data_IF_392114915588
#
_entry.id   IF_392114915588
#
_cell.length_a   1.000
_cell.length_b   1.000
_cell.length_c   1.000
_cell.angle_alpha   90.00
_cell.angle_beta   90.00
_cell.angle_gamma   90.00
#
_symmetry.space_group_name_H-M   'P 1'
#
loop_
_entity.id
_entity.type
_entity.pdbx_description
1 polymer ?
#
# COMPACT_ATOMS: atom_id res chain seq x y z
N UNK A 1 -25.18 36.30 47.96
CA UNK A 1 -23.52 35.92 47.45
C UNK A 1 -23.41 34.78 46.60
N UNK A 2 -23.50 35.18 45.30
CA UNK A 2 -23.20 34.27 44.39
C UNK A 2 -21.83 34.37 43.95
N UNK A 3 -20.80 33.50 44.43
CA UNK A 3 -19.98 32.98 43.26
C UNK A 3 -19.47 31.71 42.87
N UNK A 4 -20.29 31.34 41.77
CA UNK A 4 -20.15 30.70 40.84
C UNK A 4 -20.89 31.04 39.36
N UNK A 5 -20.17 31.62 38.78
CA UNK A 5 -19.76 32.34 37.64
C UNK A 5 -19.35 31.76 36.79
N UNK A 6 -18.05 30.91 37.36
CA UNK A 6 -17.06 29.79 36.31
C UNK A 6 -17.61 29.17 35.45
N UNK A 7 -18.74 29.30 34.58
CA UNK A 7 -18.45 28.55 33.48
C UNK A 7 -18.00 28.52 32.55
N UNK A 8 -16.96 27.45 33.22
CA UNK A 8 -15.71 27.39 32.04
C UNK A 8 -16.05 26.91 30.53
N UNK A 9 -16.27 27.64 29.97
CA UNK A 9 -16.60 27.31 28.44
C UNK A 9 -15.43 26.58 27.78
N UNK A 10 -16.02 25.23 27.72
CA UNK A 10 -14.98 24.17 26.63
C UNK A 10 -14.79 24.87 25.34
N UNK A 11 -13.88 25.19 24.95
CA UNK A 11 -13.75 25.73 23.27
C UNK A 11 -14.32 24.57 23.00
N UNK A 12 -15.25 24.49 22.21
CA UNK A 12 -15.77 23.62 21.56
C UNK A 12 -15.73 23.74 20.00
N UNK A 13 -14.19 23.49 19.51
CA UNK A 13 -13.49 23.15 18.17
C UNK A 13 -15.04 22.70 17.26
N UNK A 14 -16.19 23.35 17.48
CA UNK A 14 -17.06 23.07 15.80
C UNK A 14 -16.49 22.43 14.78
N UNK A 15 -15.76 21.39 14.37
CA UNK A 15 -15.04 21.12 13.30
C UNK A 15 -16.09 21.86 12.37
N UNK A 16 -15.46 22.36 11.23
CA UNK A 16 -16.30 23.28 10.21
C UNK A 16 -17.03 21.95 9.32
N UNK A 17 -18.51 21.48 9.00
CA UNK A 17 -19.04 21.17 8.50
C UNK A 17 -18.28 20.43 7.64
N UNK A 18 -17.78 21.56 6.57
CA UNK A 18 -17.21 21.68 5.20
C UNK A 18 -15.76 20.75 5.59
N UNK A 19 -15.13 20.37 6.44
CA UNK A 19 -14.12 19.98 6.18
C UNK A 19 -13.76 18.11 6.43
N UNK A 20 -15.42 17.95 6.60
CA UNK A 20 -15.36 16.46 6.33
C UNK A 20 -15.17 15.87 5.24
N UNK A 21 -15.83 16.48 3.96
CA UNK A 21 -15.97 16.11 2.58
C UNK A 21 -14.37 15.76 2.08
N UNK A 22 -13.63 16.71 2.71
CA UNK A 22 -12.15 16.79 1.88
C UNK A 22 -11.21 16.15 2.95
N UNK A 23 -11.75 15.66 3.81
CA UNK A 23 -10.82 14.55 5.49
C UNK A 23 -11.47 13.40 4.50
N UNK A 24 -12.74 13.25 4.60
CA UNK A 24 -13.20 11.92 3.70
C UNK A 24 -12.44 11.55 1.95
N UNK A 25 -11.94 12.45 1.33
CA UNK A 25 -11.61 12.46 0.08
C UNK A 25 -9.78 12.28 0.57
N UNK A 26 -9.30 13.13 1.44
CA UNK A 26 -7.80 12.48 1.56
C UNK A 26 -7.57 10.82 2.34
N UNK A 27 -8.55 10.35 2.94
CA UNK A 27 -8.54 9.24 3.69
C UNK A 27 -8.37 8.18 2.83
N UNK A 28 -9.48 8.35 1.89
CA UNK A 28 -9.79 7.65 0.57
C UNK A 28 -8.39 7.39 -0.83
N UNK A 29 -8.08 8.12 -0.83
CA UNK A 29 -6.60 8.51 -1.91
C UNK A 29 -5.82 7.47 -0.64
N UNK A 30 -5.45 7.40 0.50
CA UNK A 30 -4.66 6.95 1.17
C UNK A 30 -4.65 5.50 1.46
N UNK A 31 -6.16 5.00 1.32
CA UNK A 31 -6.56 4.01 1.32
C UNK A 31 -6.11 3.18 -0.12
N UNK A 32 -6.58 3.86 -1.44
CA UNK A 32 -5.76 3.08 -2.35
C UNK A 32 -4.21 3.49 -2.81
N UNK A 33 -3.80 2.15 -1.94
CA UNK A 33 -2.73 1.55 -2.61
C UNK A 33 -2.79 1.17 -3.78
N UNK A 34 -2.05 1.42 -5.16
CA UNK A 34 -2.13 0.51 -6.07
C UNK A 34 -0.78 -0.94 -5.95
N UNK A 35 -1.23 -1.88 -6.51
CA UNK A 35 -0.46 -3.01 -6.39
C UNK A 35 0.91 -2.56 -6.63
N UNK A 36 1.87 -3.25 -6.13
CA UNK A 36 3.56 -2.99 -6.73
C UNK A 36 3.60 -3.57 -7.96
N UNK A 37 4.43 -2.63 -8.83
CA UNK A 37 4.75 -3.52 -10.30
C UNK A 37 5.39 -4.98 -10.07
N UNK A 38 4.87 -5.59 -10.72
CA UNK A 38 6.02 -7.02 -11.15
C UNK A 38 6.89 -6.03 -11.76
N UNK A 39 7.82 -7.08 -11.37
CA UNK A 39 9.09 -6.70 -11.66
C UNK A 39 10.07 -8.06 -12.24
N UNK A 40 10.79 -8.15 -13.34
CA UNK A 40 10.82 -9.69 -13.68
C UNK A 40 12.44 -10.13 -13.00
N UNK A 41 12.92 -9.39 -12.53
CA UNK A 41 14.65 -9.93 -11.75
C UNK A 41 14.15 -10.54 -10.49
N UNK A 42 13.33 -9.57 -9.97
CA UNK A 42 12.91 -9.83 -8.44
C UNK A 42 11.50 -11.01 -8.14
N UNK A 43 10.45 -10.47 -9.16
CA UNK A 43 9.61 -11.59 -9.18
C UNK A 43 9.33 -12.73 -10.11
N UNK A 44 9.79 -12.42 -10.86
CA UNK A 44 9.87 -13.86 -12.03
C UNK A 44 11.34 -14.73 -11.98
N UNK A 45 12.04 -14.08 -12.31
CA UNK A 45 13.73 -14.86 -12.27
C UNK A 45 13.80 -16.06 -11.54
N UNK A 46 13.88 -15.62 -10.13
CA UNK A 46 13.97 -16.69 -9.09
C UNK A 46 13.03 -18.07 -8.75
N UNK A 47 12.04 -17.47 -9.70
CA UNK A 47 10.50 -18.89 -9.75
C UNK A 47 11.12 -19.39 -11.37
N UNK A 48 11.98 -19.35 -11.86
CA UNK A 48 11.72 -20.08 -13.13
C UNK A 48 13.22 -20.67 -12.91
N UNK A 49 14.47 -20.21 -11.97
CA UNK A 49 15.49 -21.02 -11.40
C UNK A 49 15.21 -21.68 -11.13
N UNK A 50 14.14 -21.57 -9.72
CA UNK A 50 14.00 -22.85 -8.81
C UNK A 50 13.12 -23.90 -9.39
N UNK A 51 12.40 -23.70 -10.40
CA UNK A 51 11.46 -24.81 -10.70
C UNK A 51 11.43 -25.22 -12.12
N UNK A 52 12.33 -24.69 -12.80
CA UNK A 52 12.71 -24.15 -14.40
C UNK A 52 14.31 -24.70 -14.75
N UNK A 53 14.92 -24.25 -14.25
CA UNK A 53 16.27 -24.14 -14.84
C UNK A 53 16.82 -25.56 -14.62
N UNK A 54 16.58 -26.48 -13.93
CA UNK A 54 17.30 -27.87 -14.05
C UNK A 54 17.32 -28.64 -15.33
N UNK A 55 16.01 -28.54 -15.99
CA UNK A 55 15.86 -29.06 -17.45
C UNK A 55 16.20 -27.88 -18.73
N UNK A 56 15.49 -26.57 -17.73
CA UNK A 56 15.70 -25.43 -19.06
C UNK A 56 16.92 -24.32 -19.10
N UNK A 57 17.96 -25.01 -18.29
CA UNK A 57 19.44 -24.07 -17.79
C UNK A 57 20.38 -24.55 -18.44
N UNK A 58 21.96 -23.93 -17.78
CA UNK A 58 23.09 -23.68 -18.68
C UNK A 58 23.78 -25.25 -18.91
N UNK A 59 23.37 -26.24 -17.96
CA UNK A 59 23.65 -27.61 -18.22
C UNK A 59 22.67 -28.83 -18.73
N UNK A 60 21.72 -29.03 -18.82
CA UNK A 60 20.48 -29.19 -19.15
C UNK A 60 19.31 -27.86 -20.16
N UNK A 61 19.00 -28.74 -21.47
CA UNK A 61 18.37 -27.83 -22.26
C UNK A 61 17.35 -28.13 -22.86
N UNK A 62 15.92 -29.02 -22.43
CA UNK A 62 15.17 -29.96 -22.96
C UNK A 62 14.29 -28.79 -23.84
N UNK A 63 13.77 -29.51 -25.12
CA UNK A 63 12.59 -28.81 -25.86
C UNK A 63 13.15 -27.40 -26.40
N UNK A 64 14.69 -26.81 -26.31
CA UNK A 64 15.27 -25.81 -26.71
C UNK A 64 14.96 -24.35 -26.09
N UNK A 65 14.40 -24.40 -25.01
CA UNK A 65 14.13 -23.30 -24.01
C UNK A 65 15.71 -23.10 -23.21
N UNK A 66 15.96 -21.82 -23.16
CA UNK A 66 17.13 -21.44 -21.95
C UNK A 66 16.57 -20.27 -21.15
N UNK A 67 16.82 -20.57 -19.69
CA UNK A 67 16.16 -19.69 -18.80
C UNK A 67 17.28 -19.28 -18.17
N UNK A 68 18.34 -19.53 -17.74
CA UNK A 68 20.09 -19.20 -17.14
C UNK A 68 20.44 -17.61 -17.83
#
# INVERSE_FOLDING_TARGET
>A
MDLNSTTRERPQARLPRALAPVVAWLLCVVACHAEEAVEYQRDIKPLLLAKCATCHGAVEQEAGLRLD
#
